data_IF_958017992925
#
_entry.id   IF_958017992925
#
_cell.length_a   1.000
_cell.length_b   1.000
_cell.length_c   1.000
_cell.angle_alpha   90.00
_cell.angle_beta   90.00
_cell.angle_gamma   90.00
#
_symmetry.space_group_name_H-M   'P 1'
#
loop_
_entity.id
_entity.type
_entity.pdbx_description
1 polymer ?
#
# COMPACT_ATOMS: atom_id res chain seq x y z
N UNK A 1 21.48 15.54 35.05
CA UNK A 1 20.15 16.00 33.85
C UNK A 1 20.99 15.61 32.11
N UNK A 2 22.19 15.52 31.96
CA UNK A 2 22.40 14.62 30.19
C UNK A 2 21.93 13.72 30.23
N UNK A 3 21.77 12.45 31.46
CA UNK A 3 21.61 11.61 31.44
C UNK A 3 20.07 11.13 30.69
N UNK A 4 19.28 12.05 31.16
CA UNK A 4 17.82 12.38 30.78
C UNK A 4 17.49 12.65 29.64
N UNK A 5 17.91 13.33 28.57
CA UNK A 5 18.07 13.44 27.24
C UNK A 5 18.65 12.64 26.39
N UNK A 6 19.41 11.98 26.80
CA UNK A 6 20.05 10.63 25.90
C UNK A 6 18.91 9.68 25.92
N UNK A 7 17.88 9.22 27.09
CA UNK A 7 17.14 8.26 26.96
C UNK A 7 15.66 8.80 26.14
N UNK A 8 15.33 9.60 26.15
CA UNK A 8 14.08 10.56 25.50
C UNK A 8 14.67 10.64 23.98
N UNK A 9 15.72 11.10 23.51
CA UNK A 9 16.13 10.95 22.78
C UNK A 9 15.94 9.94 21.92
N UNK A 10 16.57 8.54 22.52
CA UNK A 10 16.39 7.22 22.16
C UNK A 10 14.64 6.64 22.19
N UNK A 11 14.19 6.81 22.99
CA UNK A 11 12.65 6.85 23.15
C UNK A 11 11.89 7.23 21.90
N UNK A 12 12.34 8.50 21.12
CA UNK A 12 11.56 9.10 20.10
C UNK A 12 12.23 8.58 19.06
N UNK A 13 13.35 8.28 19.16
CA UNK A 13 14.22 7.40 17.68
C UNK A 13 13.03 5.90 17.23
N UNK A 14 12.87 5.45 18.59
CA UNK A 14 12.48 4.17 18.52
C UNK A 14 10.72 4.17 17.63
N UNK A 15 9.94 4.93 18.50
CA UNK A 15 9.08 5.65 18.05
C UNK A 15 8.76 5.59 16.83
N UNK A 16 9.15 6.62 16.30
CA UNK A 16 9.69 6.87 14.57
C UNK A 16 9.94 5.88 13.56
N UNK A 17 11.10 4.80 14.34
CA UNK A 17 11.46 3.47 13.46
C UNK A 17 9.93 2.62 13.64
N UNK A 18 9.32 2.11 14.68
CA UNK A 18 8.61 1.62 14.49
C UNK A 18 7.09 2.37 14.14
N UNK A 19 6.88 3.68 13.28
CA UNK A 19 5.97 4.19 12.44
C UNK A 19 6.44 3.99 11.08
N UNK A 20 7.64 4.09 11.33
CA UNK A 20 8.12 4.12 9.72
C UNK A 20 7.70 2.40 9.19
N UNK A 21 8.05 1.41 10.23
CA UNK A 21 8.02 0.08 9.65
C UNK A 21 6.73 -0.58 9.45
N UNK A 22 5.15 0.28 9.88
CA UNK A 22 4.21 0.21 10.47
C UNK A 22 3.60 0.67 8.77
N UNK A 23 4.01 1.62 7.53
CA UNK A 23 4.06 1.78 6.59
C UNK A 23 4.08 0.61 5.65
N UNK A 24 3.05 0.10 4.99
CA UNK A 24 2.91 -1.09 3.99
C UNK A 24 3.60 -0.85 3.09
N UNK A 25 4.68 -1.23 2.30
CA UNK A 25 5.52 -0.67 1.48
C UNK A 25 4.97 -0.94 -0.08
N UNK A 26 4.90 0.12 -0.60
CA UNK A 26 4.38 0.21 -2.11
C UNK A 26 4.11 -1.07 -3.02
N UNK A 27 4.86 -1.60 -2.92
CA UNK A 27 4.76 -3.09 -3.66
C UNK A 27 3.45 -4.25 -2.54
N UNK A 28 3.81 -4.17 -1.63
CA UNK A 28 2.60 -4.52 -0.65
C UNK A 28 1.43 -4.14 -0.42
N UNK A 29 0.99 -2.89 -0.96
CA UNK A 29 -0.04 -2.12 -1.10
C UNK A 29 -0.46 -2.16 -2.79
N UNK A 30 0.33 -2.48 -3.80
CA UNK A 30 -0.32 -2.94 -4.80
C UNK A 30 -0.69 -4.43 -5.13
N UNK A 31 0.01 -5.50 -4.20
CA UNK A 31 0.04 -6.59 -4.05
C UNK A 31 -1.61 -6.76 -3.43
N UNK A 32 -2.18 -6.28 -2.43
CA UNK A 32 -3.16 -5.76 -1.81
C UNK A 32 -4.02 -5.70 -2.74
N UNK A 33 -4.02 -4.30 -3.15
CA UNK A 33 -4.91 -4.09 -3.96
C UNK A 33 -5.23 -5.20 -5.46
N UNK A 34 -4.32 -5.61 -6.19
CA UNK A 34 -4.58 -6.69 -6.82
C UNK A 34 -4.88 -7.67 -6.41
N UNK A 35 -5.17 -8.18 -5.70
CA UNK A 35 -5.89 -9.74 -5.09
C UNK A 35 -7.44 -9.09 -4.65
N UNK A 36 -7.72 -7.31 -4.43
CA UNK A 36 -8.47 -7.32 -4.05
C UNK A 36 -9.73 -6.91 -5.34
N UNK A 37 -8.92 -6.86 -6.41
CA UNK A 37 -10.04 -6.50 -7.70
C UNK A 37 -10.88 -8.02 -8.11
N UNK A 38 -11.85 -7.37 -8.31
CA UNK A 38 -13.24 -8.33 -8.60
C UNK A 38 -14.08 -7.56 -10.39
N UNK A 39 -14.41 -8.46 -10.26
CA UNK A 39 -15.51 -7.99 -11.49
C UNK A 39 -16.22 -6.61 -11.27
N UNK A 40 -16.40 -6.31 -10.30
CA UNK A 40 -16.89 -4.74 -9.45
C UNK A 40 -16.50 -3.68 -9.98
N UNK A 41 -14.94 -3.94 -9.91
CA UNK A 41 -13.93 -3.03 -10.05
C UNK A 41 -13.99 -2.27 -11.16
N UNK A 42 -13.91 -0.79 -11.36
CA UNK A 42 -13.52 -0.41 -12.18
C UNK A 42 -12.93 1.14 -11.65
N UNK A 43 -12.82 1.75 -13.16
CA UNK A 43 -11.96 2.94 -12.82
C UNK A 43 -12.28 4.07 -12.19
N UNK A 44 -13.78 3.73 -11.93
CA UNK A 44 -14.88 5.23 -10.65
C UNK A 44 -15.45 4.31 -9.70
N UNK A 45 -15.09 2.70 -9.70
CA UNK A 45 -15.63 2.04 -8.29
C UNK A 45 -14.67 1.42 -7.64
N UNK A 46 -13.19 1.79 -7.18
CA UNK A 46 -12.11 1.55 -6.46
C UNK A 46 -12.14 0.90 -5.05
N UNK A 47 -11.89 -0.30 -5.17
CA UNK A 47 -11.46 -0.93 -3.69
C UNK A 47 -10.96 -0.35 -2.82
N UNK A 48 -11.08 -0.07 -1.35
CA UNK A 48 -10.49 1.02 -0.31
C UNK A 48 -9.02 0.80 -0.15
N UNK A 49 -8.63 0.01 -0.30
CA UNK A 49 -7.37 -0.64 -0.32
C UNK A 49 -6.58 -0.34 -1.50
N UNK A 50 -6.91 -0.27 -2.84
CA UNK A 50 -6.63 0.35 -3.46
C UNK A 50 -6.65 1.94 -3.95
N UNK A 51 -6.88 2.82 -2.92
CA UNK A 51 -6.67 4.54 -2.46
C UNK A 51 -5.87 4.99 -2.82
N UNK A 52 -4.91 4.22 -2.01
CA UNK A 52 -3.23 4.65 -1.92
C UNK A 52 -2.44 4.24 -3.53
N UNK A 53 -3.16 3.53 -4.00
CA UNK A 53 -2.11 3.31 -5.26
C UNK A 53 -2.74 4.43 -6.49
N UNK A 54 -1.90 4.60 -7.23
CA UNK A 54 -1.67 5.76 -8.60
C UNK A 54 -2.47 5.37 -9.42
N UNK A 55 -3.65 6.74 -9.91
CA UNK A 55 -4.67 6.35 -10.70
C UNK A 55 -4.29 5.16 -11.74
N UNK A 56 -2.71 5.65 -12.14
CA UNK A 56 -2.53 5.24 -13.65
C UNK A 56 -1.81 3.45 -13.22
N UNK A 57 -1.56 3.51 -12.00
CA UNK A 57 -1.28 1.94 -12.02
C UNK A 57 -2.09 1.22 -11.35
N UNK A 58 -3.42 1.71 -10.61
CA UNK A 58 -4.27 1.37 -10.92
C UNK A 58 -5.24 0.48 -12.03
N UNK A 59 -5.61 1.66 -13.18
CA UNK A 59 -5.38 1.04 -14.77
C UNK A 59 -4.64 -0.02 -15.49
N UNK A 60 -3.61 -0.16 -15.02
CA UNK A 60 -2.68 -1.31 -15.34
C UNK A 60 -3.44 -2.60 -14.71
N UNK A 61 -3.50 -2.39 -13.90
CA UNK A 61 -4.25 -3.68 -13.03
C UNK A 61 -5.39 -3.93 -13.35
N UNK A 62 -6.01 -3.26 -13.73
CA UNK A 62 -7.37 -3.28 -14.33
C UNK A 62 -7.47 -3.80 -15.63
N UNK A 63 -6.41 -3.57 -16.06
CA UNK A 63 -6.49 -4.09 -17.56
C UNK A 63 -5.95 -5.57 -17.29
N UNK A 64 -4.42 -5.81 -16.53
CA UNK A 64 -4.29 -7.05 -16.47
C UNK A 64 -4.97 -8.15 -16.02
N UNK A 65 -5.83 -7.54 -14.97
CA UNK A 65 -7.40 -8.55 -14.78
C UNK A 65 -8.39 -9.22 -15.35
N UNK A 66 -8.39 -7.98 -16.59
CA UNK A 66 -9.49 -8.70 -17.46
C UNK A 66 -8.67 -9.66 -18.56
N UNK A 67 -7.33 -9.10 -18.88
CA UNK A 67 -6.75 -10.19 -19.85
C UNK A 67 -6.37 -11.47 -19.14
N UNK A 68 -5.91 -11.76 -17.25
CA UNK A 68 -6.21 -12.24 -17.15
C UNK A 68 -7.53 -13.49 -17.31
N UNK A 69 -8.49 -12.82 -16.86
CA UNK A 69 -9.62 -13.46 -16.95
C UNK A 69 -10.43 -14.36 -18.18
N UNK A 70 -9.71 -13.33 -19.08
CA UNK A 70 -9.97 -13.76 -20.79
C UNK A 70 -8.70 -15.06 -21.27
N UNK A 71 -8.35 -15.39 -19.95
CA UNK A 71 -7.24 -16.46 -20.59
C UNK A 71 -5.60 -15.75 -21.29
N UNK A 72 -5.58 -14.33 -21.28
CA UNK A 72 -4.55 -13.93 -22.22
C UNK A 72 -3.34 -13.42 -21.11
N UNK A 73 -2.72 -14.52 -20.08
CA UNK A 73 -1.63 -14.06 -18.93
C UNK A 73 -0.55 -14.89 -19.85
#
# INVERSE_FOLDING_TARGET
>A
MRIRIGVVVLAVVLLIAAFVSSIPSEAETEAACRRALDNTSTATNRPDVCLDVPAETYRAFLLMYVLRAEGLD
#
